data_IF_057409074132
#
_entry.id   IF_057409074132
#
_cell.length_a   1.000
_cell.length_b   1.000
_cell.length_c   1.000
_cell.angle_alpha   90.00
_cell.angle_beta   90.00
_cell.angle_gamma   90.00
#
_symmetry.space_group_name_H-M   'P 1'
#
loop_
_entity.id
_entity.type
_entity.pdbx_description
1 polymer ?
#
# COMPACT_ATOMS: atom_id res chain seq x y z
N UNK A 1 2.55 -14.23 3.05
CA UNK A 1 2.49 -13.73 1.91
C UNK A 1 2.28 -12.10 2.03
N UNK A 2 3.64 -11.34 2.13
CA UNK A 2 2.82 -9.42 1.69
C UNK A 2 2.61 -8.86 0.37
N UNK A 3 1.84 -9.00 0.19
CA UNK A 3 1.27 -7.88 -0.93
C UNK A 3 1.25 -6.28 -0.74
N UNK A 4 1.46 -5.69 -1.61
CA UNK A 4 1.46 -4.29 -1.91
C UNK A 4 -0.02 -4.00 -1.99
N UNK A 5 -0.53 -4.42 -2.58
CA UNK A 5 -1.83 -4.35 -3.02
C UNK A 5 -3.28 -5.17 -2.41
N UNK A 6 -4.04 -5.91 -1.25
CA UNK A 6 -5.13 -6.39 -1.30
C UNK A 6 -5.42 -7.16 -2.24
N UNK A 7 -6.11 -8.54 -2.17
CA UNK A 7 -6.87 -9.12 -3.11
C UNK A 7 -8.14 -8.44 -3.39
N UNK A 8 -9.09 -8.55 -4.66
CA UNK A 8 -10.26 -8.18 -4.65
C UNK A 8 -11.39 -8.98 -4.06
N UNK A 9 -11.12 -10.10 -3.61
CA UNK A 9 -11.71 -10.95 -2.22
C UNK A 9 -11.80 -10.01 -1.08
N UNK A 10 -10.51 -9.36 -0.53
CA UNK A 10 -10.42 -8.68 0.95
C UNK A 10 -10.90 -7.71 0.13
N UNK A 11 -11.03 -7.03 -0.41
CA UNK A 11 -11.93 -5.38 -0.31
C UNK A 11 -13.66 -5.66 -0.21
N UNK A 12 -14.04 -7.06 -0.97
CA UNK A 12 -15.20 -7.32 -0.90
C UNK A 12 -15.70 -7.66 0.44
N UNK A 13 -14.66 -8.37 1.19
CA UNK A 13 -14.77 -9.00 2.45
C UNK A 13 -14.75 -7.60 3.52
N UNK A 14 -13.88 -6.54 3.34
CA UNK A 14 -13.90 -5.49 3.82
C UNK A 14 -15.25 -4.63 4.39
N UNK A 15 -15.55 -4.38 3.00
CA UNK A 15 -16.56 -3.88 2.53
C UNK A 15 -17.97 -4.12 3.13
N UNK A 16 -18.29 -5.99 3.11
CA UNK A 16 -19.57 -6.35 4.18
C UNK A 16 -19.35 -6.37 5.14
N UNK A 17 -17.73 -6.80 5.89
CA UNK A 17 -17.70 -6.39 7.10
C UNK A 17 -18.37 -4.55 7.68
N UNK A 18 -18.22 -4.25 6.99
CA UNK A 18 -18.14 -2.50 6.91
C UNK A 18 -19.84 -1.56 6.71
N UNK A 19 -20.42 -3.06 6.81
CA UNK A 19 -21.87 -3.13 7.01
C UNK A 19 -22.51 -2.74 5.52
N UNK A 20 -21.67 -2.47 4.70
CA UNK A 20 -22.17 -2.47 3.04
C UNK A 20 -23.12 -3.10 2.23
N UNK A 21 -24.49 -3.16 1.88
CA UNK A 21 -24.99 -4.47 1.46
C UNK A 21 -24.95 -3.90 -0.51
N UNK A 22 -25.55 -4.80 -1.07
CA UNK A 22 -25.34 -4.46 -2.53
C UNK A 22 -23.68 -4.68 -3.25
N UNK A 23 -22.64 -5.17 -2.73
CA UNK A 23 -21.10 -5.08 -3.29
C UNK A 23 -20.96 -5.50 -4.27
N UNK A 24 -20.32 -4.86 -5.15
CA UNK A 24 -20.09 -5.31 -6.46
C UNK A 24 -18.94 -4.52 -6.65
N UNK A 25 -17.98 -5.36 -6.82
CA UNK A 25 -16.17 -5.01 -8.06
C UNK A 25 -16.73 -5.17 -9.24
N UNK A 26 -16.08 -3.99 -9.76
CA UNK A 26 -15.76 -3.55 -11.12
C UNK A 26 -14.63 -3.33 -12.02
N UNK A 27 -14.18 -4.21 -12.24
CA UNK A 27 -12.23 -4.06 -12.96
C UNK A 27 -12.56 -2.66 -14.05
N UNK A 28 -11.58 -2.13 -13.47
CA UNK A 28 -11.35 -1.12 -14.98
C UNK A 28 -10.46 -1.10 -15.22
N UNK A 29 -10.31 -1.29 -16.79
CA UNK A 29 -9.34 -1.14 -17.53
C UNK A 29 -9.98 -0.84 -19.06
N UNK A 30 -8.97 -0.32 -20.10
CA UNK A 30 -9.14 -0.16 -21.80
C UNK A 30 -9.94 -1.40 -22.16
N UNK A 31 -10.61 -1.12 -23.00
CA UNK A 31 -11.00 -2.33 -24.03
C UNK A 31 -10.14 -3.30 -24.56
N UNK A 32 -8.93 -2.88 -24.76
CA UNK A 32 -7.76 -3.45 -25.27
C UNK A 32 -6.76 -3.83 -24.70
N UNK A 33 -6.73 -3.54 -22.95
CA UNK A 33 -6.03 -4.21 -22.33
C UNK A 33 -6.87 -5.33 -21.87
N UNK A 34 -5.91 -7.09 -22.38
CA UNK A 34 -6.41 -7.96 -22.37
C UNK A 34 -5.60 -8.78 -20.72
N UNK A 35 -5.82 -8.29 -19.57
CA UNK A 35 -4.73 -8.07 -18.31
C UNK A 35 -5.09 -9.49 -18.19
N UNK A 36 -4.32 -10.62 -18.33
CA UNK A 36 -4.53 -11.87 -17.66
C UNK A 36 -2.79 -11.96 -17.18
N UNK A 37 -2.33 -11.66 -16.36
CA UNK A 37 -1.30 -11.93 -16.24
C UNK A 37 -1.68 -13.25 -15.25
N UNK A 38 -0.24 -14.51 -14.97
CA UNK A 38 -0.79 -15.62 -14.18
C UNK A 38 -0.81 -15.44 -12.63
N UNK A 39 -0.86 -14.00 -12.32
CA UNK A 39 -0.97 -13.65 -11.04
C UNK A 39 -2.27 -12.36 -10.93
N UNK A 40 -2.72 -12.24 -11.56
CA UNK A 40 -3.99 -11.51 -11.71
C UNK A 40 -4.21 -9.89 -11.27
N UNK A 41 -3.16 -9.50 -11.78
CA UNK A 41 -3.00 -7.99 -11.68
C UNK A 41 -3.64 -7.39 -12.77
N UNK A 42 -4.84 -6.69 -12.39
CA UNK A 42 -5.93 -5.69 -13.02
C UNK A 42 -5.39 -4.24 -12.76
N UNK A 43 -5.50 -3.44 -14.00
CA UNK A 43 -5.08 -2.04 -14.38
C UNK A 43 -5.60 -1.23 -12.64
N UNK A 44 -6.67 -1.67 -12.75
CA UNK A 44 -7.70 -1.38 -11.22
C UNK A 44 -8.94 -1.92 -10.73
N UNK A 45 -9.35 -2.10 -9.86
CA UNK A 45 -10.59 -2.38 -9.18
C UNK A 45 -11.50 -0.92 -8.49
N UNK A 46 -12.98 -1.22 -8.84
CA UNK A 46 -13.53 -0.38 -7.62
C UNK A 46 -14.46 -0.81 -7.54
N UNK A 47 -14.87 -0.76 -6.02
CA UNK A 47 -15.96 -1.61 -4.89
C UNK A 47 -16.54 -0.81 -5.02
N UNK A 48 -18.18 -0.84 -5.13
CA UNK A 48 -19.37 -0.30 -4.97
C UNK A 48 -20.13 -0.77 -3.79
N UNK A 49 -20.23 0.35 -2.77
CA UNK A 49 -21.59 -0.66 -2.05
C UNK A 49 -22.72 0.21 -1.37
N UNK A 50 -23.87 -0.60 -0.60
CA UNK A 50 -24.94 0.84 -0.69
C UNK A 50 -25.34 0.33 1.35
N UNK A 51 -24.58 1.67 2.06
CA UNK A 51 -25.20 1.75 3.12
C UNK A 51 -26.34 2.35 3.88
N UNK A 52 -27.63 1.23 3.97
CA UNK A 52 -28.84 2.23 3.63
C UNK A 52 -29.00 3.00 5.19
N UNK A 53 -28.10 2.31 6.33
CA UNK A 53 -28.25 2.82 7.54
C UNK A 53 -26.86 3.97 7.75
N UNK A 54 -27.33 4.94 8.38
CA UNK A 54 -26.65 6.32 8.88
C UNK A 54 -25.68 5.83 10.10
N UNK A 55 -24.57 5.87 10.50
CA UNK A 55 -23.99 5.45 11.75
C UNK A 55 -22.67 4.56 11.66
N UNK A 56 -22.10 4.91 12.47
CA UNK A 56 -20.50 4.23 12.59
C UNK A 56 -20.12 2.33 11.29
N UNK A 57 -18.90 2.55 11.32
CA UNK A 57 -19.30 1.08 11.09
C UNK A 57 -18.98 0.13 12.08
N UNK A 58 -19.82 -0.81 11.27
CA UNK A 58 -19.90 -2.48 12.93
C UNK A 58 -17.83 -3.01 12.11
N UNK A 59 -17.41 -2.70 11.68
CA UNK A 59 -16.08 -3.01 11.54
C UNK A 59 -15.22 -2.42 12.51
N UNK A 60 -15.02 -3.30 13.44
CA UNK A 60 -14.19 -2.68 14.62
C UNK A 60 -12.51 -3.03 14.00
N UNK A 61 -11.86 -2.01 13.82
CA UNK A 61 -10.44 -1.71 13.43
C UNK A 61 -9.71 -2.09 14.15
N UNK A 62 -8.55 -3.41 14.27
CA UNK A 62 -7.34 -3.37 15.11
C UNK A 62 -6.92 -1.74 15.74
N UNK A 63 -5.97 -1.73 16.81
CA UNK A 63 -5.13 -0.76 17.66
C UNK A 63 -4.34 -0.28 15.91
N UNK A 64 -4.63 0.88 15.55
CA UNK A 64 -3.49 1.46 14.19
C UNK A 64 -2.04 1.44 14.56
N UNK A 65 -1.70 0.63 13.66
CA UNK A 65 -0.43 -0.37 13.92
C UNK A 65 1.07 0.94 13.73
N UNK A 66 0.32 1.69 12.79
CA UNK A 66 1.59 3.34 13.10
C UNK A 66 0.40 4.56 13.13
N UNK A 67 1.29 4.48 14.39
CA UNK A 67 1.37 5.78 14.91
C UNK A 67 2.33 7.11 14.53
N UNK A 68 1.66 7.27 13.44
CA UNK A 68 1.84 8.78 12.69
C UNK A 68 2.18 10.07 13.54
N UNK A 69 1.71 9.88 14.28
CA UNK A 69 1.54 11.44 15.76
C UNK A 69 2.74 11.18 16.46
N UNK A 70 3.46 10.16 16.82
CA UNK A 70 4.93 10.64 17.43
C UNK A 70 5.79 11.29 16.60
N UNK A 71 6.45 12.36 17.37
CA UNK A 71 7.60 13.06 16.56
C UNK A 71 8.59 12.00 16.58
N UNK A 72 9.30 12.20 15.55
CA UNK A 72 10.84 11.35 15.04
C UNK A 72 11.73 11.08 15.93
N UNK A 73 12.01 10.36 16.64
CA UNK A 73 13.17 10.97 17.94
C UNK A 73 14.58 11.41 17.31
N UNK A 74 14.91 12.64 17.26
CA UNK A 74 16.20 13.68 16.73
C UNK A 74 17.35 12.52 16.64
N UNK A 75 17.53 12.09 17.48
CA UNK A 75 18.83 11.33 17.73
C UNK A 75 19.31 10.38 16.74
N UNK A 76 18.11 9.08 16.68
CA UNK A 76 17.50 8.32 15.93
C UNK A 76 18.18 8.58 14.37
N UNK A 77 17.14 9.61 14.21
CA UNK A 77 17.03 10.41 12.65
C UNK A 77 18.54 10.67 12.70
N UNK A 78 18.97 11.30 13.15
CA UNK A 78 20.60 11.96 13.21
C UNK A 78 21.57 10.86 12.93
N UNK A 79 21.38 9.56 13.68
CA UNK A 79 22.40 8.12 13.43
C UNK A 79 22.34 7.88 11.93
N UNK A 80 20.79 7.67 11.76
CA UNK A 80 20.75 7.28 10.37
C UNK A 80 20.85 8.20 9.21
N UNK A 81 21.06 9.13 9.45
CA UNK A 81 21.16 9.93 8.04
C UNK A 81 22.66 9.92 8.29
N UNK A 82 23.45 10.07 9.21
CA UNK A 82 25.15 9.34 9.51
C UNK A 82 25.10 8.53 8.83
N UNK A 83 24.66 7.26 9.11
CA UNK A 83 24.82 5.99 8.61
C UNK A 83 24.35 5.86 6.97
N UNK A 84 23.50 7.06 6.77
CA UNK A 84 23.25 6.90 5.04
C UNK A 84 24.30 7.55 4.30
N UNK A 85 24.82 8.79 4.59
CA UNK A 85 26.08 9.76 4.09
C UNK A 85 27.34 8.89 4.30
N UNK A 86 27.71 7.91 5.52
CA UNK A 86 29.11 7.00 5.46
C UNK A 86 29.07 6.62 4.40
N UNK A 87 27.75 5.27 3.91
CA UNK A 87 27.62 3.84 2.89
C UNK A 87 27.37 5.03 2.03
N UNK A 88 26.84 5.73 1.42
CA UNK A 88 26.89 6.72 -0.02
C UNK A 88 28.01 6.94 -0.01
N UNK A 89 28.92 7.96 1.19
CA UNK A 89 30.09 8.01 0.39
C UNK A 89 31.45 6.65 0.58
N UNK A 90 31.37 5.58 1.29
CA UNK A 90 31.75 4.60 1.13
C UNK A 90 31.47 3.53 -0.19
N UNK A 91 30.41 3.71 -0.78
CA UNK A 91 29.91 3.27 -1.91
C UNK A 91 30.79 4.09 -3.02
N UNK A 92 30.80 5.51 -3.03
CA UNK A 92 30.96 6.08 -4.25
C UNK A 92 32.93 6.23 -4.29
N UNK A 93 33.21 6.06 -3.06
CA UNK A 93 35.06 6.19 -2.74
C UNK A 93 35.54 4.30 -3.49
N UNK A 94 34.99 3.62 -3.25
CA UNK A 94 35.18 1.77 -3.32
C UNK A 94 34.08 1.67 -4.69
N UNK A 95 33.48 2.20 -5.09
CA UNK A 95 32.91 2.18 -6.66
C UNK A 95 33.21 3.41 -7.54
N UNK A 96 34.14 4.19 -7.25
CA UNK A 96 34.21 5.23 -8.20
C UNK A 96 34.79 5.55 -9.23
N UNK A 97 35.13 4.00 -10.06
CA UNK A 97 35.27 3.56 -11.55
C UNK A 97 33.45 3.11 -12.18
N UNK A 98 32.44 3.88 -12.02
CA UNK A 98 31.46 4.21 -12.98
C UNK A 98 31.64 5.20 -13.77
N UNK A 99 32.68 5.16 -14.79
CA UNK A 99 33.11 6.11 -15.56
C UNK A 99 31.84 5.93 -16.27
N UNK A 100 31.65 7.76 -16.64
CA UNK A 100 30.76 8.39 -17.36
C UNK A 100 30.97 7.98 -19.08
N UNK A 101 30.07 6.74 -19.50
CA UNK A 101 30.03 6.50 -20.62
C UNK A 101 28.19 6.89 -21.25
#
# INVERSE_FOLDING_TARGET
MWMLFPKEEEYIEWFKKAGFKDVKLKRIGPKWYRGVRRHGLIMGCSVTGVKRERGDSPLQLGPKAEDVSKPVNPITFLFRFLMGTICAAYYVLSHGEITCV
#
